data_IF_751208399488
#
_entry.id   IF_751208399488
#
_cell.length_a   1.000
_cell.length_b   1.000
_cell.length_c   1.000
_cell.angle_alpha   90.00
_cell.angle_beta   90.00
_cell.angle_gamma   90.00
#
_symmetry.space_group_name_H-M   'P 1'
#
loop_
_entity.id
_entity.type
_entity.pdbx_description
1 polymer ?
#
# COMPACT_ATOMS: atom_id res chain seq x y z
N UNK A 1 -4.38 -14.40 21.42
CA UNK A 1 -3.14 -14.42 21.50
C UNK A 1 -2.89 -15.43 23.09
N UNK A 2 -1.92 -15.98 23.11
CA UNK A 2 -1.42 -16.60 25.21
C UNK A 2 -0.30 -15.11 25.55
N UNK A 3 -0.62 -14.90 26.86
CA UNK A 3 0.58 -13.77 27.69
C UNK A 3 1.54 -14.73 27.46
N UNK A 4 2.06 -16.20 27.05
CA UNK A 4 3.25 -16.91 27.52
C UNK A 4 3.49 -16.45 25.84
N UNK A 5 3.22 -16.37 24.77
CA UNK A 5 3.60 -16.21 23.24
C UNK A 5 3.91 -14.69 23.06
N UNK A 6 3.20 -13.91 23.49
CA UNK A 6 3.54 -12.58 23.68
C UNK A 6 4.85 -12.00 24.39
N UNK A 7 5.21 -12.63 25.57
CA UNK A 7 6.57 -12.55 26.45
C UNK A 7 7.85 -13.33 25.54
N UNK A 8 7.45 -14.18 24.71
CA UNK A 8 8.23 -14.92 23.68
C UNK A 8 8.55 -14.37 22.99
N UNK A 9 7.77 -13.69 22.08
CA UNK A 9 7.82 -12.39 20.89
C UNK A 9 8.77 -11.45 21.35
N UNK A 10 8.14 -10.76 22.41
CA UNK A 10 9.12 -9.57 22.61
C UNK A 10 10.92 -10.39 23.60
N UNK A 11 10.98 -11.11 23.85
CA UNK A 11 12.04 -11.90 24.07
C UNK A 11 12.79 -12.17 23.00
N UNK A 12 12.59 -12.76 22.23
CA UNK A 12 13.25 -12.84 20.65
C UNK A 12 13.73 -11.38 20.06
N UNK A 13 12.80 -10.46 20.03
CA UNK A 13 12.51 -9.37 19.61
C UNK A 13 13.48 -8.45 19.97
N UNK A 14 14.14 -8.50 21.44
CA UNK A 14 15.29 -8.24 21.95
C UNK A 14 16.41 -8.86 21.92
N UNK A 15 16.60 -10.02 21.41
CA UNK A 15 17.65 -11.15 21.52
C UNK A 15 17.47 -10.69 19.83
N UNK A 16 17.35 -10.79 19.31
CA UNK A 16 17.34 -10.82 17.56
C UNK A 16 18.41 -9.27 17.00
N UNK A 17 17.50 -8.16 17.72
CA UNK A 17 17.78 -6.68 17.51
C UNK A 17 19.05 -6.69 18.15
N UNK A 18 19.11 -7.36 18.93
CA UNK A 18 20.90 -7.01 20.04
C UNK A 18 21.70 -8.36 18.64
N UNK A 19 21.20 -9.54 18.46
CA UNK A 19 22.49 -10.46 17.57
C UNK A 19 23.09 -9.30 15.71
N UNK A 20 21.66 -8.68 15.70
CA UNK A 20 21.59 -7.95 14.32
C UNK A 20 23.06 -6.61 14.49
N UNK A 21 22.48 -5.99 15.61
CA UNK A 21 23.08 -4.64 16.03
C UNK A 21 24.41 -4.98 16.36
N UNK A 22 25.44 -5.81 17.11
CA UNK A 22 26.13 -6.60 17.33
C UNK A 22 27.09 -7.08 16.88
N UNK A 23 26.38 -8.31 16.19
CA UNK A 23 27.05 -9.23 15.39
C UNK A 23 27.21 -9.31 14.01
N UNK A 24 26.68 -8.74 13.24
CA UNK A 24 26.28 -8.13 12.14
C UNK A 24 26.69 -7.46 11.67
N UNK A 25 28.47 -7.76 10.95
CA UNK A 25 29.10 -6.36 10.34
C UNK A 25 28.95 -6.18 8.95
N UNK A 26 27.48 -6.64 8.47
CA UNK A 26 27.49 -6.73 6.68
C UNK A 26 27.33 -4.98 6.37
N UNK A 27 28.21 -4.21 5.79
CA UNK A 27 27.68 -2.73 5.50
C UNK A 27 26.78 -2.58 4.63
N UNK A 28 25.68 -4.11 4.03
CA UNK A 28 24.57 -3.39 3.30
C UNK A 28 23.38 -3.67 4.37
N UNK A 29 23.72 -3.93 5.38
CA UNK A 29 22.52 -3.87 6.24
C UNK A 29 22.13 -2.62 6.63
N UNK A 30 23.09 -1.55 7.03
CA UNK A 30 22.55 -0.13 7.27
C UNK A 30 22.18 -0.12 8.63
N UNK A 31 21.07 1.02 8.32
CA UNK A 31 20.20 0.70 9.53
C UNK A 31 18.56 0.43 9.28
N UNK A 32 18.70 -1.30 10.68
CA UNK A 32 17.76 -1.81 10.58
C UNK A 32 17.32 -1.86 11.78
N UNK A 33 15.73 -1.44 11.64
CA UNK A 33 15.15 -1.97 13.03
C UNK A 33 14.14 -3.05 12.92
N UNK A 34 14.18 -4.12 14.56
CA UNK A 34 13.40 -5.39 14.52
C UNK A 34 12.13 -4.44 15.20
N UNK A 35 11.24 -4.42 13.99
CA UNK A 35 9.80 -3.94 14.72
C UNK A 35 8.70 -4.63 15.49
N UNK A 36 8.54 -5.82 15.45
CA UNK A 36 7.94 -6.89 15.33
C UNK A 36 8.48 -8.14 15.49
N UNK A 37 8.58 -9.25 16.27
CA UNK A 37 8.56 -10.96 16.15
C UNK A 37 7.24 -11.25 16.37
N UNK A 38 6.41 -12.34 15.50
CA UNK A 38 5.59 -13.03 15.92
C UNK A 38 5.87 -14.98 15.49
N UNK A 39 5.57 -15.29 16.91
CA UNK A 39 6.37 -16.52 17.01
C UNK A 39 5.07 -17.54 16.69
N UNK A 40 4.37 -18.44 15.86
CA UNK A 40 3.32 -19.58 16.07
C UNK A 40 3.04 -20.26 16.84
N UNK A 41 2.36 -20.40 17.73
CA UNK A 41 2.09 -21.87 18.74
C UNK A 41 3.14 -22.89 19.01
N UNK A 42 3.58 -23.37 17.87
CA UNK A 42 4.00 -24.83 17.84
C UNK A 42 5.25 -24.33 18.11
N UNK A 43 5.96 -23.02 17.96
CA UNK A 43 7.10 -22.81 17.98
C UNK A 43 8.19 -22.86 16.42
N UNK A 44 7.54 -23.51 15.59
CA UNK A 44 8.44 -23.93 14.45
C UNK A 44 8.50 -22.87 13.80
N UNK A 45 7.85 -21.80 13.44
CA UNK A 45 8.18 -20.89 12.82
C UNK A 45 8.17 -19.05 13.48
N UNK A 46 8.91 -18.41 12.49
CA UNK A 46 8.97 -16.89 13.81
C UNK A 46 9.17 -15.97 12.30
N UNK A 47 7.73 -15.06 12.04
CA UNK A 47 8.14 -14.30 11.03
C UNK A 47 8.71 -12.73 12.24
N UNK A 48 9.82 -12.38 11.04
CA UNK A 48 10.97 -11.23 12.27
C UNK A 48 10.37 -9.59 10.92
N UNK A 49 9.71 -8.55 11.97
CA UNK A 49 9.10 -7.67 11.05
C UNK A 49 10.56 -6.64 10.84
N UNK A 50 11.04 -6.03 10.27
CA UNK A 50 12.25 -5.16 10.03
C UNK A 50 11.99 -4.01 9.02
N UNK A 51 12.02 -2.88 9.85
CA UNK A 51 12.28 -1.25 8.83
C UNK A 51 13.24 -1.04 8.82
N UNK A 52 13.84 -0.57 7.31
CA UNK A 52 15.11 0.02 6.63
C UNK A 52 15.09 0.88 6.47
N UNK A 53 16.06 1.95 7.24
CA UNK A 53 16.26 3.36 6.75
C UNK A 53 16.88 3.32 5.44
N UNK A 54 16.10 4.31 4.06
CA UNK A 54 17.21 4.39 2.81
C UNK A 54 16.26 4.31 1.58
N UNK A 55 16.60 4.47 0.50
CA UNK A 55 15.68 4.22 -0.67
C UNK A 55 15.50 3.08 -1.22
N UNK A 56 15.10 2.65 -2.42
CA UNK A 56 14.05 1.39 -2.42
C UNK A 56 15.70 0.23 -2.48
N UNK A 57 16.19 0.84 -3.50
CA UNK A 57 17.67 -0.05 -3.76
C UNK A 57 18.44 -0.32 -2.32
N UNK A 58 18.72 0.26 -1.43
CA UNK A 58 19.38 0.41 -0.20
C UNK A 58 18.21 -0.81 0.78
N UNK A 59 17.40 -0.54 0.54
CA UNK A 59 16.70 -1.38 1.49
C UNK A 59 16.15 -3.11 0.81
N UNK A 60 16.17 -2.83 -0.38
CA UNK A 60 16.08 -4.13 -0.78
C UNK A 60 17.91 -4.83 -0.61
N UNK A 61 18.70 -4.54 -1.12
CA UNK A 61 19.89 -4.87 -0.74
C UNK A 61 20.28 -5.37 0.68
N UNK A 62 19.73 -4.64 1.62
CA UNK A 62 19.55 -4.49 3.61
C UNK A 62 18.88 -5.82 3.54
N UNK A 63 17.29 -6.21 3.34
CA UNK A 63 16.34 -7.33 3.28
C UNK A 63 17.66 -8.58 2.29
N UNK A 64 18.09 -8.78 1.81
CA UNK A 64 18.74 -9.76 0.93
C UNK A 64 20.13 -9.90 1.74
N UNK A 65 20.66 -8.76 2.36
CA UNK A 65 21.84 -9.34 3.06
C UNK A 65 21.37 -9.98 4.74
N UNK A 66 20.59 -9.23 5.36
CA UNK A 66 20.09 -9.78 6.14
C UNK A 66 19.08 -11.55 6.32
N UNK A 67 18.43 -11.38 5.22
CA UNK A 67 17.40 -12.36 5.21
C UNK A 67 18.94 -13.69 4.62
N UNK A 68 20.33 -13.48 4.63
CA UNK A 68 21.79 -14.49 4.95
C UNK A 68 21.51 -14.46 6.19
N UNK A 69 21.52 -13.81 6.71
CA UNK A 69 22.61 -13.63 8.22
C UNK A 69 20.97 -14.40 9.21
N UNK A 70 20.04 -14.88 8.48
CA UNK A 70 18.89 -15.28 9.52
C UNK A 70 19.45 -16.73 9.97
N UNK A 71 20.15 -17.65 9.22
CA UNK A 71 20.49 -18.56 9.75
C UNK A 71 21.16 -18.98 10.97
N UNK A 72 22.38 -17.63 10.52
CA UNK A 72 23.44 -17.34 11.95
C UNK A 72 22.33 -16.37 13.47
N UNK A 73 21.52 -15.69 12.86
CA UNK A 73 20.54 -15.35 13.75
C UNK A 73 20.00 -16.39 14.62
N UNK A 74 19.75 -17.09 14.17
CA UNK A 74 18.73 -18.80 14.87
C UNK A 74 20.05 -19.79 15.22
N UNK A 75 21.06 -19.65 14.96
CA UNK A 75 22.42 -19.95 15.45
C UNK A 75 22.67 -19.54 16.91
N UNK A 76 22.56 -18.18 17.22
CA UNK A 76 23.04 -17.52 18.00
C UNK A 76 21.89 -17.62 18.68
N UNK A 77 20.76 -17.53 18.60
CA UNK A 77 19.35 -17.74 19.72
C UNK A 77 19.69 -19.16 20.11
N UNK A 78 20.71 -19.89 19.70
CA UNK A 78 20.53 -21.20 20.91
C UNK A 78 20.99 -21.54 22.17
N UNK A 79 21.21 -20.20 22.38
CA UNK A 79 21.98 -19.98 23.69
C UNK A 79 20.38 -19.94 24.58
N UNK A 80 19.52 -19.40 24.18
CA UNK A 80 18.00 -18.77 25.09
C UNK A 80 17.75 -20.66 25.03
N UNK A 81 17.55 -20.92 26.37
CA UNK A 81 17.24 -22.58 26.55
C UNK A 81 15.17 -22.64 26.27
N UNK A 82 15.03 -22.03 25.14
CA UNK A 82 13.72 -22.59 24.48
C UNK A 82 13.70 -23.64 24.35
N UNK A 83 12.64 -24.89 23.89
CA UNK A 83 12.01 -26.26 23.92
C UNK A 83 12.48 -26.20 22.37
N UNK A 84 12.29 -25.44 21.55
CA UNK A 84 12.70 -25.07 20.38
C UNK A 84 13.00 -24.28 19.91
N UNK A 85 14.21 -23.70 18.71
CA UNK A 85 14.68 -22.15 18.42
C UNK A 85 13.36 -22.29 16.98
N UNK A 86 12.81 -21.34 16.70
CA UNK A 86 12.17 -21.29 15.24
C UNK A 86 13.01 -20.87 14.31
N UNK A 87 12.25 -21.47 12.84
CA UNK A 87 12.78 -21.18 11.19
C UNK A 87 12.37 -19.32 11.80
N UNK A 88 12.99 -18.58 11.67
CA UNK A 88 12.97 -17.02 11.65
C UNK A 88 13.16 -16.27 9.62
N UNK A 89 11.94 -15.95 9.54
CA UNK A 89 11.19 -15.52 7.93
C UNK A 89 11.26 -13.82 8.24
N UNK A 90 12.28 -13.66 7.52
CA UNK A 90 12.44 -11.94 7.47
C UNK A 90 11.64 -11.45 6.51
N UNK A 91 10.30 -10.68 7.29
CA UNK A 91 9.40 -9.80 6.54
C UNK A 91 9.82 -8.27 6.71
N UNK A 92 9.89 -7.16 5.87
CA UNK A 92 9.96 -5.71 5.71
C UNK A 92 8.43 -5.45 6.15
N UNK A 93 8.56 -4.40 7.09
CA UNK A 93 7.70 -3.52 7.57
C UNK A 93 7.99 -1.90 7.13
N UNK A 94 6.78 -1.87 6.08
CA UNK A 94 6.45 -0.39 5.75
C UNK A 94 5.38 0.31 6.31
N UNK A 95 5.44 -0.06 7.82
CA UNK A 95 3.89 0.18 8.62
C UNK A 95 4.69 2.25 8.46
N UNK A 96 5.81 2.32 8.77
CA UNK A 96 6.61 3.81 8.89
C UNK A 96 6.01 4.93 7.47
N UNK A 97 6.23 4.15 6.52
CA UNK A 97 6.00 4.83 5.01
C UNK A 97 4.51 4.99 5.05
N UNK A 98 3.73 4.18 5.12
CA UNK A 98 2.61 3.92 5.10
C UNK A 98 1.80 5.05 5.97
N UNK A 99 2.71 5.22 7.27
CA UNK A 99 1.86 6.15 8.21
C UNK A 99 2.53 7.92 7.65
N UNK A 100 3.28 7.99 7.13
CA UNK A 100 4.13 9.09 6.52
C UNK A 100 2.89 9.42 5.09
N UNK A 101 3.06 8.42 4.50
CA UNK A 101 2.21 9.02 3.17
C UNK A 101 0.66 9.18 3.96
N UNK A 102 0.10 8.69 4.48
CA UNK A 102 -1.70 9.01 5.35
C UNK A 102 -1.39 10.58 5.77
N UNK A 103 -0.19 10.89 6.73
CA UNK A 103 -0.19 12.27 6.98
C UNK A 103 -0.05 13.00 6.08
N UNK A 104 1.09 12.68 5.23
CA UNK A 104 1.15 13.84 3.58
C UNK A 104 -0.17 13.88 2.87
N UNK A 105 -1.27 12.77 2.70
CA UNK A 105 -2.78 12.64 2.21
C UNK A 105 -3.60 13.75 2.85
N UNK A 106 -3.38 13.73 4.50
CA UNK A 106 -4.36 14.94 5.54
C UNK A 106 -3.93 16.05 5.33
N UNK A 107 -2.64 16.18 5.16
CA UNK A 107 -2.08 17.90 4.97
C UNK A 107 -2.48 18.16 3.70
N UNK A 108 -2.43 17.27 2.53
CA UNK A 108 -2.61 18.24 0.92
C UNK A 108 -4.16 18.47 1.14
N UNK A 109 -5.14 17.17 1.90
CA UNK A 109 -6.70 17.91 2.08
C UNK A 109 -6.94 18.71 2.65
N UNK A 110 -6.14 19.47 3.51
CA UNK A 110 -6.24 20.54 4.76
C UNK A 110 -5.65 21.58 4.31
N UNK A 111 -4.70 21.53 3.05
CA UNK A 111 -3.85 22.71 2.36
C UNK A 111 -4.89 22.68 1.24
N UNK A 112 -5.81 22.38 1.16
CA UNK A 112 -7.04 21.98 -0.93
C UNK A 112 -6.24 21.74 -1.81
N UNK A 113 -5.00 21.02 -1.93
CA UNK A 113 -4.90 20.55 -2.41
C UNK A 113 -5.26 19.08 -3.15
N UNK A 114 -6.19 19.17 -4.33
CA UNK A 114 -6.88 17.42 -4.74
C UNK A 114 -5.21 16.62 -5.08
N UNK A 115 -4.85 16.09 -4.14
CA UNK A 115 -4.19 14.76 -4.51
C UNK A 115 -4.62 13.62 -5.13
N UNK A 116 -4.96 13.84 -6.22
CA UNK A 116 -5.25 12.45 -6.80
C UNK A 116 -4.32 11.08 -6.65
N UNK A 117 -4.85 10.00 -6.37
CA UNK A 117 -3.77 9.14 -5.89
C UNK A 117 -3.24 9.14 -7.38
N UNK A 118 -1.54 9.24 -7.77
CA UNK A 118 -0.97 8.87 -8.34
C UNK A 118 -0.60 7.39 -7.88
N UNK A 119 -1.41 6.31 -8.40
CA UNK A 119 -0.86 5.31 -7.92
C UNK A 119 -1.85 3.56 -8.83
N UNK A 120 -1.83 3.06 -9.43
CA UNK A 120 -2.51 2.50 -10.87
C UNK A 120 -4.09 2.80 -10.92
N UNK A 121 -4.19 2.83 -11.88
CA UNK A 121 -5.56 2.75 -12.48
C UNK A 121 -6.01 1.23 -12.44
N UNK A 122 -6.54 1.03 -11.68
CA UNK A 122 -7.32 -0.07 -10.97
C UNK A 122 -8.31 0.42 -11.28
N UNK A 123 -9.49 0.71 -11.97
CA UNK A 123 -10.61 1.28 -11.72
C UNK A 123 -11.53 0.39 -10.76
N UNK A 124 -12.08 1.08 -10.07
CA UNK A 124 -13.20 0.34 -8.65
C UNK A 124 -13.98 -0.17 -9.41
N UNK A 125 -13.96 -1.47 -9.18
CA UNK A 125 -15.23 -2.54 -10.24
C UNK A 125 -16.57 -1.48 -9.81
N UNK A 126 -17.25 -1.20 -11.02
CA UNK A 126 -18.39 -0.69 -11.33
C UNK A 126 -19.24 -1.89 -10.04
N UNK A 127 -20.08 -0.82 -9.45
CA UNK A 127 -20.92 -1.56 -8.52
C UNK A 127 -21.78 -2.07 -9.12
N UNK A 128 -21.73 -3.92 -9.11
CA UNK A 128 -22.88 -4.58 -9.53
C UNK A 128 -24.02 -4.35 -9.47
N UNK A 129 -25.00 -4.18 -10.39
CA UNK A 129 -26.03 -3.36 -10.54
C UNK A 129 -27.15 -4.99 -9.33
N UNK A 130 -27.48 -4.74 -8.40
CA UNK A 130 -28.56 -5.43 -7.45
C UNK A 130 -29.64 -6.04 -8.48
N UNK A 131 -29.24 -7.40 -8.97
CA UNK A 131 -30.34 -7.43 -9.26
C UNK A 131 -32.05 -7.76 -8.59
N UNK A 132 -32.65 -7.13 -9.48
CA UNK A 132 -33.87 -6.83 -8.71
C UNK A 132 -34.45 -5.67 -9.01
N UNK A 133 -34.15 -4.15 -8.87
CA UNK A 133 -34.36 -3.37 -8.40
C UNK A 133 -34.61 -2.65 -10.17
N UNK A 134 -35.96 -2.58 -10.86
CA UNK A 134 -36.51 -2.03 -12.63
C UNK A 134 -35.71 -0.33 -12.15
N UNK A 135 -35.17 -0.50 -13.61
CA UNK A 135 -34.58 0.56 -14.34
C UNK A 135 -35.75 1.93 -14.29
N UNK A 136 -35.43 3.09 -13.30
CA UNK A 136 -36.85 4.18 -13.19
C UNK A 136 -36.52 4.57 -14.67
N UNK A 137 -37.94 4.60 -15.33
CA UNK A 137 -38.35 5.33 -16.61
C UNK A 137 -37.25 6.25 -17.36
N UNK A 138 -36.73 6.32 -18.39
CA UNK A 138 -36.19 7.13 -19.19
C UNK A 138 -37.60 8.47 -19.36
N UNK A 139 -36.60 9.80 -19.47
CA UNK A 139 -37.62 10.67 -19.48
C UNK A 139 -37.78 11.20 -20.55
N UNK A 140 -39.18 10.92 -20.95
CA UNK A 140 -39.70 10.68 -22.19
C UNK A 140 -39.09 12.48 -23.28
N UNK A 141 -38.48 12.24 -23.98
CA UNK A 141 -37.62 13.48 -25.08
C UNK A 141 -39.55 14.30 -25.57
N UNK A 142 -39.56 15.57 -24.91
CA UNK A 142 -40.68 16.34 -25.35
C UNK A 142 -40.15 16.90 -27.24
N UNK A 143 -40.83 15.83 -28.04
CA UNK A 143 -40.76 16.30 -29.64
C UNK A 143 -41.30 17.73 -29.15
N UNK A 144 -40.50 18.98 -29.27
CA UNK A 144 -40.87 20.58 -29.84
C UNK A 144 -41.40 20.13 -31.15
N UNK A 145 -42.61 20.12 -31.63
CA UNK A 145 -43.36 20.26 -32.87
C UNK A 145 -42.50 21.61 -33.49
N UNK A 146 -41.53 21.48 -34.53
CA UNK A 146 -41.79 22.80 -35.23
C UNK A 146 -42.86 23.02 -36.21
N UNK A 147 -43.34 24.17 -35.69
CA UNK A 147 -44.29 24.34 -36.58
C UNK A 147 -44.02 25.39 -37.03
N UNK A 148 -43.86 25.69 -38.67
CA UNK A 148 -43.98 26.06 -39.76
C UNK A 148 -44.63 27.59 -40.11
N UNK A 149 -44.12 28.74 -40.52
CA UNK A 149 -44.69 29.57 -41.29
C UNK A 149 -43.87 29.85 -42.25
N UNK A 150 -44.06 29.81 -43.55
CA UNK A 150 -44.32 30.17 -44.75
C UNK A 150 -44.35 31.98 -45.03
N UNK A 151 -43.89 31.76 -45.79
CA UNK A 151 -44.16 33.08 -46.61
C UNK A 151 -43.10 34.30 -46.79
N UNK A 152 -42.67 34.76 -47.73
CA UNK A 152 -43.15 35.08 -49.09
C UNK A 152 -41.91 35.76 -49.52
N UNK A 153 -41.72 35.85 -51.33
CA UNK A 153 -40.99 36.57 -52.40
C UNK A 153 -40.84 37.83 -52.17
N UNK A 154 -39.65 38.45 -52.25
CA UNK A 154 -39.97 39.45 -53.78
C UNK A 154 -39.03 39.42 -54.37
N UNK A 155 -38.85 39.62 -55.79
CA UNK A 155 -37.67 39.13 -56.59
C UNK A 155 -37.51 40.99 -56.90
N UNK A 156 -36.16 41.37 -57.76
CA UNK A 156 -36.10 42.43 -58.28
C UNK A 156 -34.91 43.12 -57.85
N UNK A 157 -33.97 43.51 -58.06
CA UNK A 157 -33.28 44.32 -59.44
C UNK A 157 -32.20 44.92 -59.60
N UNK A 158 -31.17 44.24 -60.46
CA UNK A 158 -31.04 44.80 -61.74
C UNK A 158 -29.45 45.68 -61.45
N UNK A 159 -28.68 46.01 -62.00
CA UNK A 159 -27.49 46.80 -62.95
C UNK A 159 -26.55 47.34 -62.21
N UNK A 160 -25.33 47.43 -62.08
CA UNK A 160 -24.17 47.96 -63.39
C UNK A 160 -23.25 48.12 -63.09
N UNK A 161 -22.70 47.89 -63.97
CA UNK A 161 -21.50 48.85 -64.99
C UNK A 161 -20.46 49.46 -64.22
N UNK A 162 -19.08 48.99 -65.18
CA UNK A 162 -17.77 49.72 -65.35
C UNK A 162 -17.09 48.84 -64.03
#
# INVERSE_FOLDING_TARGET
MSQRTERLDDLLREEISAIIAREISDPRVGFVTVTKVDVDRELSHANVWVSVIGDLPTRQAAIRALGRAMPFVRHRLGHLRLKRIPELHLREDDSAERATRVLQILDDIEHGLETAPKGSGEALPSPTPLRGIPEPPKPRRKHTAAKGMHSTRHATGKQGGT
#
